data_IF_154388723403
#
_entry.id   IF_154388723403
#
_cell.length_a   1.000
_cell.length_b   1.000
_cell.length_c   1.000
_cell.angle_alpha   90.00
_cell.angle_beta   90.00
_cell.angle_gamma   90.00
#
_symmetry.space_group_name_H-M   'P 1'
#
loop_
_entity.id
_entity.type
_entity.pdbx_description
1 polymer ?
#
# COMPACT_ATOMS: atom_id res chain seq x y z
N UNK A 1 4.48 -13.50 10.79
CA UNK A 1 3.37 -14.10 9.92
C UNK A 1 3.43 -15.79 10.55
N UNK A 2 4.57 -16.34 11.19
CA UNK A 2 4.21 -17.70 11.53
C UNK A 2 3.28 -17.68 12.89
N UNK A 3 3.39 -16.87 14.05
CA UNK A 3 2.53 -17.33 14.97
C UNK A 3 0.64 -17.32 14.44
N UNK A 4 0.19 -16.56 13.61
CA UNK A 4 -0.70 -15.76 12.93
C UNK A 4 -1.21 -16.90 12.19
N UNK A 5 -0.08 -17.75 11.69
CA UNK A 5 -0.44 -19.09 10.63
C UNK A 5 -0.74 -20.12 11.66
N UNK A 6 -0.49 -20.14 12.91
CA UNK A 6 -0.33 -21.49 13.96
C UNK A 6 -1.48 -20.45 14.65
N UNK A 7 -2.14 -20.09 14.43
CA UNK A 7 -3.40 -19.47 15.33
C UNK A 7 -3.07 -19.16 16.69
N UNK A 8 -1.61 -18.81 17.17
CA UNK A 8 -1.18 -18.58 18.30
C UNK A 8 -0.74 -16.61 18.74
N UNK A 9 -1.73 -16.42 17.50
CA UNK A 9 -1.47 -14.86 17.88
C UNK A 9 -2.42 -14.15 19.23
N UNK A 10 -1.59 -13.64 20.26
CA UNK A 10 -2.04 -13.13 21.07
C UNK A 10 -3.14 -11.51 21.25
N UNK A 11 -3.59 -11.26 21.55
CA UNK A 11 -4.57 -10.04 21.40
C UNK A 11 -3.95 -9.10 21.70
N UNK A 12 -2.92 -8.51 21.91
CA UNK A 12 -2.26 -7.40 22.33
C UNK A 12 -0.70 -7.51 21.05
N UNK A 13 -1.02 -8.32 20.11
CA UNK A 13 -0.06 -8.53 19.14
C UNK A 13 -0.47 -7.92 18.00
N UNK A 14 -2.08 -7.79 18.17
CA UNK A 14 -3.02 -7.08 16.55
C UNK A 14 -3.65 -6.07 17.11
N UNK A 15 -4.14 -5.40 18.49
CA UNK A 15 -4.51 -4.65 18.79
C UNK A 15 -3.73 -3.03 19.12
N UNK A 16 -4.52 -1.94 19.24
CA UNK A 16 -3.93 -0.80 18.87
C UNK A 16 -3.34 -0.43 17.46
N UNK A 17 -3.33 -0.69 16.76
CA UNK A 17 -2.85 -0.29 15.60
C UNK A 17 -3.42 1.10 14.82
N UNK A 18 -2.68 1.89 14.63
CA UNK A 18 -2.94 3.15 14.02
C UNK A 18 -3.43 2.95 12.30
N UNK A 19 -2.74 2.32 11.83
CA UNK A 19 -3.09 2.49 10.14
C UNK A 19 -2.93 0.71 9.65
N UNK A 20 -3.79 0.20 8.71
CA UNK A 20 -3.55 -0.68 8.25
C UNK A 20 -3.09 -1.14 7.05
N UNK A 21 -1.84 -1.57 6.34
CA UNK A 21 -1.62 -1.98 4.88
C UNK A 21 -2.41 -3.60 5.01
N UNK A 22 -3.44 -3.84 3.64
CA UNK A 22 -3.62 -4.84 3.08
C UNK A 22 -3.44 -5.18 2.05
N UNK A 23 -2.32 -6.31 1.89
CA UNK A 23 -1.90 -6.77 0.44
C UNK A 23 -2.44 -8.08 -0.26
N UNK A 24 -3.43 -7.71 -1.04
CA UNK A 24 -4.25 -8.66 -1.82
C UNK A 24 -3.20 -9.16 -3.09
N UNK A 25 -2.40 -8.46 -3.55
CA UNK A 25 -0.95 -8.66 -4.57
C UNK A 25 -0.40 -10.13 -4.14
N UNK A 26 -0.35 -10.63 -3.02
CA UNK A 26 -0.06 -11.74 -2.80
C UNK A 26 -0.82 -13.19 -3.71
N UNK A 27 -2.03 -12.69 -3.69
CA UNK A 27 -3.25 -13.28 -4.18
C UNK A 27 -3.21 -13.38 -5.58
N UNK A 28 -2.84 -12.45 -6.60
CA UNK A 28 -2.34 -11.68 -7.88
C UNK A 28 -3.80 -10.55 -8.27
N UNK A 29 -4.31 -10.32 -6.78
CA UNK A 29 -5.13 -9.14 -7.59
C UNK A 29 -4.55 -7.67 -7.81
N UNK A 30 -4.94 -7.62 -8.89
CA UNK A 30 -4.41 -6.07 -9.29
C UNK A 30 -4.72 -4.68 -8.43
N UNK A 31 -5.55 -4.65 -7.96
CA UNK A 31 -6.38 -3.77 -7.45
C UNK A 31 -7.47 -4.10 -6.19
N UNK A 32 -8.14 -3.28 -5.29
CA UNK A 32 -9.08 -3.48 -4.50
C UNK A 32 -9.50 -2.17 -3.64
N UNK A 33 -11.07 -2.22 -3.02
CA UNK A 33 -11.14 -1.01 -2.29
C UNK A 33 -11.39 -2.08 -1.05
N UNK A 34 -10.59 -1.43 0.28
CA UNK A 34 -10.13 -1.76 1.27
C UNK A 34 -11.50 -1.12 2.28
N UNK A 35 -11.85 -1.85 3.20
CA UNK A 35 -12.97 -1.33 4.22
C UNK A 35 -11.94 -0.88 5.50
N UNK A 36 -12.04 0.92 6.11
CA UNK A 36 -11.45 0.88 7.04
C UNK A 36 -11.53 0.12 8.10
N UNK A 37 -10.57 -0.37 9.24
CA UNK A 37 -11.04 -0.69 10.03
C UNK A 37 -11.04 -0.16 11.50
N UNK A 38 -12.08 0.52 11.99
CA UNK A 38 -11.98 1.26 13.06
C UNK A 38 -11.76 0.97 13.74
N UNK A 39 -10.96 1.80 15.32
CA UNK A 39 -10.73 2.96 14.89
C UNK A 39 -10.16 4.03 14.13
N UNK A 40 -9.29 3.30 13.12
CA UNK A 40 -8.50 3.93 12.26
C UNK A 40 -8.83 4.64 11.49
N UNK A 41 -8.32 6.18 10.71
CA UNK A 41 -8.57 6.36 9.69
C UNK A 41 -8.35 6.65 7.83
N UNK A 42 -8.00 5.48 8.35
CA UNK A 42 -7.43 4.99 6.94
C UNK A 42 -6.41 3.47 6.63
N UNK A 43 -7.08 3.04 5.39
CA UNK A 43 -5.64 1.74 4.87
C UNK A 43 -5.58 1.83 3.71
N UNK A 44 -4.86 0.88 3.48
CA UNK A 44 -3.45 0.90 2.01
C UNK A 44 -3.93 -0.24 1.81
N UNK A 45 -4.66 -0.59 0.01
CA UNK A 45 -4.21 -1.57 -0.22
C UNK A 45 -3.00 -1.72 -1.03
N UNK A 46 -2.81 -2.88 -1.53
CA UNK A 46 -1.83 -3.17 -2.39
C UNK A 46 -2.30 -4.45 -3.59
N UNK A 47 -1.68 -3.90 -4.33
CA UNK A 47 -2.00 -4.89 -5.40
C UNK A 47 -1.06 -5.34 -6.08
N UNK A 48 -1.32 -6.52 -6.57
CA UNK A 48 -0.06 -7.37 -7.10
C UNK A 48 1.34 -6.79 -8.59
N UNK A 49 2.65 -6.84 -7.60
CA UNK A 49 3.31 -6.07 -8.68
C UNK A 49 3.16 -7.41 -10.21
N UNK A 50 3.31 -6.44 -11.29
CA UNK A 50 3.42 -7.45 -12.60
C UNK A 50 4.46 -6.80 -13.70
N UNK A 51 4.88 -7.87 -14.21
CA UNK A 51 5.82 -6.74 -15.88
C UNK A 51 5.24 -6.71 -16.43
N UNK A 52 5.30 -4.99 -16.54
CA UNK A 52 4.65 -4.48 -17.80
C UNK A 52 5.26 -3.30 -18.62
N UNK A 53 5.53 -3.57 -20.01
CA UNK A 53 6.49 -2.62 -21.11
C UNK A 53 5.70 -1.33 -19.80
N UNK A 54 6.78 -0.22 -20.04
CA UNK A 54 6.96 1.32 -19.32
C UNK A 54 7.50 1.99 -20.53
N UNK A 55 6.82 3.34 -20.72
CA UNK A 55 7.49 4.20 -21.41
C UNK A 55 8.28 4.80 -20.32
N UNK A 56 9.56 5.09 -20.88
CA UNK A 56 10.48 5.55 -20.14
C UNK A 56 10.61 7.61 -20.56
N UNK A 57 11.47 8.39 -20.00
CA UNK A 57 11.40 9.81 -20.04
C UNK A 57 11.91 9.88 -21.31
N UNK A 58 12.91 8.70 -21.97
CA UNK A 58 14.31 9.03 -23.12
C UNK A 58 13.01 8.10 -24.64
N UNK A 59 11.58 7.85 -24.14
CA UNK A 59 10.49 7.43 -24.95
C UNK A 59 10.94 5.97 -25.28
N UNK A 60 11.90 5.81 -24.46
CA UNK A 60 12.59 3.95 -24.44
C UNK A 60 11.28 3.29 -23.87
N UNK A 61 10.90 1.68 -24.56
CA UNK A 61 9.96 0.69 -24.07
C UNK A 61 10.61 0.11 -23.20
N UNK A 62 10.33 -0.21 -21.61
CA UNK A 62 11.00 -1.38 -21.10
C UNK A 62 10.10 -2.24 -20.38
N UNK A 63 10.72 -3.07 -20.04
CA UNK A 63 10.00 -4.28 -18.92
C UNK A 63 9.69 -3.53 -17.61
N UNK A 64 8.96 -3.39 -16.79
CA UNK A 64 9.44 -2.58 -15.46
C UNK A 64 8.18 -2.92 -14.57
N UNK A 65 8.76 -3.29 -13.23
CA UNK A 65 7.60 -4.32 -12.33
C UNK A 65 6.45 -2.97 -12.09
N UNK A 66 5.31 -3.19 -12.09
CA UNK A 66 4.19 -1.61 -11.76
C UNK A 66 3.38 -2.51 -10.66
N UNK A 67 3.01 -1.82 -9.68
CA UNK A 67 1.78 -2.45 -8.89
C UNK A 67 1.25 -1.01 -8.96
N UNK A 68 -0.30 -1.54 -8.17
CA UNK A 68 -1.43 -0.40 -8.23
C UNK A 68 -1.53 -0.46 -6.72
N UNK A 69 -1.52 0.58 -6.05
CA UNK A 69 -1.74 1.02 -4.37
C UNK A 69 -2.63 1.52 -4.87
N UNK A 70 -4.26 1.61 -3.85
CA UNK A 70 -4.75 2.63 -3.50
C UNK A 70 -5.34 2.65 -1.95
N UNK A 71 -5.78 4.14 -1.74
CA UNK A 71 -6.01 4.20 -0.31
C UNK A 71 -7.55 4.57 0.05
N UNK A 72 -8.13 3.87 1.21
CA UNK A 72 -9.32 4.09 1.55
C UNK A 72 -9.23 5.57 2.90
N UNK A 73 -9.89 6.20 3.02
CA UNK A 73 -9.44 6.90 4.02
C UNK A 73 -10.98 8.17 4.42
N UNK A 74 -11.28 8.14 5.61
CA UNK A 74 -12.45 8.51 6.62
C UNK A 74 -12.41 9.88 5.87
N UNK A 75 -13.55 10.49 4.89
CA UNK A 75 -13.23 11.81 4.21
C UNK A 75 -13.99 12.62 5.22
N UNK A 76 -14.39 12.56 6.51
CA UNK A 76 -14.76 13.36 7.46
C UNK A 76 -13.31 14.11 8.02
N UNK A 77 -12.26 13.61 8.08
CA UNK A 77 -10.99 13.92 8.40
C UNK A 77 -9.69 13.69 7.94
N UNK A 78 -9.95 13.25 7.08
CA UNK A 78 -8.53 13.51 5.98
C UNK A 78 -9.35 13.47 3.98
N UNK A 79 -8.79 14.70 3.77
CA UNK A 79 -9.14 15.61 2.37
C UNK A 79 -8.59 14.49 0.97
N UNK A 80 -8.87 14.30 0.38
CA UNK A 80 -8.75 14.03 -1.25
C UNK A 80 -7.41 14.28 -1.22
N UNK A 81 -6.56 15.77 -0.88
CA UNK A 81 -5.16 16.34 -1.49
C UNK A 81 -4.40 15.87 -0.26
N UNK A 82 -4.59 15.80 0.67
CA UNK A 82 -4.05 14.64 1.75
C UNK A 82 -3.13 13.47 1.85
N UNK A 83 -4.59 12.90 1.37
CA UNK A 83 -4.52 11.31 0.90
C UNK A 83 -3.54 11.09 -0.42
N UNK A 84 -3.56 12.03 -1.15
CA UNK A 84 -3.06 11.91 -2.82
C UNK A 84 -1.18 12.38 -2.30
N UNK A 85 -1.39 13.86 -1.60
CA UNK A 85 0.39 13.19 -0.92
C UNK A 85 0.60 12.80 -0.19
N UNK A 86 0.34 11.77 0.45
CA UNK A 86 0.58 10.78 1.19
C UNK A 86 0.88 9.84 0.36
N UNK A 87 0.19 8.76 -0.74
CA UNK A 87 0.84 7.72 -1.66
C UNK A 87 1.87 8.96 -2.87
N UNK A 88 1.82 9.87 -3.10
CA UNK A 88 3.22 10.51 -3.42
C UNK A 88 4.07 10.01 -2.98
N UNK A 89 3.93 10.34 -1.58
CA UNK A 89 5.11 10.62 -1.02
C UNK A 89 5.75 8.91 -1.37
N UNK A 90 4.75 7.62 -0.79
CA UNK A 90 4.88 6.67 -0.38
C UNK A 90 5.40 6.19 -2.04
N UNK A 91 5.02 6.29 -2.93
CA UNK A 91 5.44 6.43 -4.62
C UNK A 91 6.91 6.41 -4.68
N UNK A 92 7.70 7.70 -4.49
CA UNK A 92 8.54 8.14 -4.33
C UNK A 92 9.57 7.60 -3.77
N UNK A 93 9.27 7.33 -2.29
CA UNK A 93 10.18 6.40 -1.13
C UNK A 93 10.32 4.72 -1.82
N UNK A 94 9.43 4.06 -2.69
CA UNK A 94 9.41 2.88 -2.54
C UNK A 94 10.03 2.75 -4.28
N UNK A 95 9.71 3.88 -5.56
CA UNK A 95 10.76 3.84 -6.24
C UNK A 95 11.78 4.43 -6.23
N UNK A 96 12.55 4.90 -5.23
CA UNK A 96 13.87 5.64 -5.01
C UNK A 96 13.89 4.84 -3.57
N UNK A 97 13.99 3.90 -3.34
CA UNK A 97 14.60 3.31 -2.35
C UNK A 97 16.00 3.88 -1.67
N UNK A 98 16.51 4.36 -1.98
CA UNK A 98 17.73 5.23 -1.15
C UNK A 98 16.96 6.71 -0.55
N UNK A 99 16.02 6.91 -0.43
CA UNK A 99 15.51 7.79 0.06
C UNK A 99 15.25 7.78 1.54
N UNK A 100 15.53 6.30 1.48
CA UNK A 100 15.10 6.11 3.02
C UNK A 100 16.86 5.67 4.44
N UNK A 101 17.61 5.94 3.29
CA UNK A 101 19.44 5.85 4.12
C UNK A 101 19.41 7.58 4.34
N UNK A 102 18.67 8.40 4.61
CA UNK A 102 18.98 9.49 5.47
C UNK A 102 19.01 9.47 6.88
#
# INVERSE_FOLDING_TARGET
AMKAKAGNLQPEEFQGGTFTVSNLGMYGVSSFDAIINPPQAAILAVGAGVKKPVVLDDGSVEPRTVMTVSIAADHRVIDGALAATFVGELKGILEQPAQMLV
#
